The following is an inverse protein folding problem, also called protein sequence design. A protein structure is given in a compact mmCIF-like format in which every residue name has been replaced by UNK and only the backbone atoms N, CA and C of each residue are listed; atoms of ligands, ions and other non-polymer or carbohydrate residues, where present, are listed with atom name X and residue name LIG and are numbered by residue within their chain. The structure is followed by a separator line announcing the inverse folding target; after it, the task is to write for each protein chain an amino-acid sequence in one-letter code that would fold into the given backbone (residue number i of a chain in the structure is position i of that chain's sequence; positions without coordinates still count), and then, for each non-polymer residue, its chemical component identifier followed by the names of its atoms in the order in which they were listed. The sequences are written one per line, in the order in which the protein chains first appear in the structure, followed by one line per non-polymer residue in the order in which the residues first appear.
data_IF_575128101875
#
_entry.id   IF_575128101875
#
_cell.length_a   1.000
_cell.length_b   1.000
_cell.length_c   1.000
_cell.angle_alpha   90.00
_cell.angle_beta   90.00
_cell.angle_gamma   90.00
#
_symmetry.space_group_name_H-M   'P 1'
#
loop_
_entity.id
_entity.type
_entity.pdbx_description
1 polymer ?
#
# COMPACT_ATOMS: atom_id res chain seq x y z
N UNK A 1 2.56 33.23 -14.40
CA UNK A 1 1.34 31.83 -14.55
C UNK A 1 1.87 30.91 -15.42
N UNK A 2 2.87 29.96 -14.72
CA UNK A 2 3.07 28.81 -15.38
C UNK A 2 1.92 27.55 -15.82
N UNK A 3 2.05 27.54 -17.21
CA UNK A 3 1.26 26.52 -17.68
C UNK A 3 2.32 25.07 -17.46
N UNK A 4 2.47 24.76 -16.40
CA UNK A 4 2.95 23.06 -16.21
C UNK A 4 1.95 22.37 -16.72
N UNK A 5 2.65 21.66 -17.92
CA UNK A 5 2.01 20.68 -18.88
C UNK A 5 1.71 19.55 -18.21
N UNK A 6 0.46 18.82 -18.24
CA UNK A 6 0.74 17.44 -17.75
C UNK A 6 1.57 16.60 -18.42
N UNK A 7 2.08 16.53 -19.54
CA UNK A 7 2.37 16.02 -20.72
C UNK A 7 4.09 15.59 -20.50
N UNK A 8 4.73 15.75 -19.38
CA UNK A 8 6.25 14.87 -19.06
C UNK A 8 5.94 13.56 -19.04
N UNK A 9 5.22 13.17 -18.63
CA UNK A 9 5.43 11.51 -19.17
C UNK A 9 3.69 11.10 -19.49
N UNK A 10 3.63 11.13 -20.88
CA UNK A 10 1.89 10.65 -20.45
C UNK A 10 1.85 9.43 -20.86
N UNK A 11 2.98 8.24 -21.24
CA UNK A 11 3.05 6.68 -21.29
C UNK A 11 3.52 6.41 -19.86
N UNK A 12 3.72 6.96 -19.12
CA UNK A 12 4.02 6.43 -17.85
C UNK A 12 3.11 5.92 -16.59
N UNK A 13 3.45 4.46 -17.10
CA UNK A 13 2.40 3.36 -16.48
C UNK A 13 2.86 3.09 -14.71
N UNK A 14 3.78 3.30 -14.78
CA UNK A 14 4.90 2.76 -13.38
C UNK A 14 5.58 3.69 -12.92
N UNK A 15 5.29 4.04 -11.44
CA UNK A 15 6.35 4.89 -10.43
C UNK A 15 7.07 4.07 -9.83
N UNK A 16 8.21 4.33 -9.27
CA UNK A 16 9.09 3.93 -8.28
C UNK A 16 9.55 5.53 -8.14
N UNK A 17 9.45 5.51 -6.75
CA UNK A 17 9.72 6.52 -5.53
C UNK A 17 11.36 5.74 -4.41
N UNK A 18 12.13 6.36 -4.86
CA UNK A 18 13.34 6.20 -4.11
C UNK A 18 14.23 7.18 -2.86
N UNK A 19 14.82 6.73 -2.65
CA UNK A 19 15.56 7.59 -1.72
C UNK A 19 15.15 8.40 -0.18
N UNK A 20 15.82 9.33 0.19
CA UNK A 20 15.09 10.69 0.82
C UNK A 20 14.18 11.25 0.52
N UNK A 21 12.57 11.37 0.56
CA UNK A 21 12.10 12.07 0.22
C UNK A 21 11.22 12.42 1.34
N UNK A 22 11.93 13.76 1.59
CA UNK A 22 11.29 14.90 2.47
C UNK A 22 10.55 15.74 1.73
N UNK A 23 9.24 15.40 1.54
CA UNK A 23 8.32 16.16 1.15
C UNK A 23 7.31 17.11 2.61
N UNK A 24 6.87 18.05 2.74
CA UNK A 24 5.91 18.49 3.36
C UNK A 24 4.49 17.95 2.95
N UNK A 25 3.97 16.91 4.27
CA UNK A 25 2.81 16.63 4.02
C UNK A 25 2.06 16.44 3.07
N UNK A 26 1.53 17.98 2.50
CA UNK A 26 0.43 18.04 1.48
C UNK A 26 0.85 18.12 0.08
N UNK A 27 2.27 18.34 -0.60
CA UNK A 27 2.70 18.42 -1.56
C UNK A 27 3.04 17.39 -2.57
N UNK A 28 2.95 16.19 -2.19
CA UNK A 28 3.90 15.21 -3.14
C UNK A 28 2.39 14.66 -3.94
N UNK A 29 1.55 14.59 -3.83
CA UNK A 29 0.01 14.68 -4.70
C UNK A 29 0.16 15.66 -5.99
N UNK A 30 0.09 16.66 -5.34
CA UNK A 30 0.36 17.77 -6.27
C UNK A 30 1.30 18.16 -7.50
N UNK A 31 2.65 17.64 -6.92
CA UNK A 31 3.82 17.37 -7.31
C UNK A 31 3.68 16.44 -8.91
N UNK A 32 3.17 15.35 -7.94
CA UNK A 32 3.29 14.24 -9.16
C UNK A 32 2.33 14.32 -10.15
N UNK A 33 0.80 14.80 -9.58
CA UNK A 33 0.20 15.32 -10.93
C UNK A 33 0.36 15.99 -11.95
N UNK A 34 1.52 16.71 -11.54
CA UNK A 34 1.71 18.07 -12.65
C UNK A 34 2.79 16.88 -13.66
N UNK A 35 3.40 16.43 -13.13
CA UNK A 35 4.26 15.69 -13.70
C UNK A 35 3.62 14.64 -14.78
N UNK A 36 2.89 13.90 -14.02
CA UNK A 36 2.20 12.50 -14.79
C UNK A 36 0.74 12.42 -15.13
N UNK A 37 0.03 11.48 -15.57
CA UNK A 37 -1.26 11.12 -15.15
C UNK A 37 -1.26 10.16 -14.37
N UNK A 38 -1.37 10.36 -12.65
CA UNK A 38 -1.44 9.25 -11.87
C UNK A 38 -2.40 8.16 -12.02
N UNK A 39 -4.00 8.47 -12.92
CA UNK A 39 -4.86 7.55 -13.33
C UNK A 39 -4.45 6.22 -13.93
N UNK A 40 -3.58 6.52 -14.39
CA UNK A 40 -2.61 5.49 -15.74
C UNK A 40 -1.92 4.23 -15.22
N UNK A 41 -1.25 4.77 -13.60
CA UNK A 41 -0.02 4.00 -13.15
C UNK A 41 -1.03 2.70 -12.60
N UNK A 42 -0.65 1.76 -13.24
CA UNK A 42 -0.82 0.29 -13.23
C UNK A 42 0.55 -0.62 -12.14
N UNK A 43 1.41 0.26 -11.57
CA UNK A 43 2.64 -0.51 -10.68
C UNK A 43 3.43 0.83 -9.87
N UNK A 44 3.04 0.46 -8.76
CA UNK A 44 3.96 1.80 -7.48
C UNK A 44 4.97 0.78 -6.94
N UNK A 45 6.38 1.71 -6.84
CA UNK A 45 7.23 0.79 -5.65
C UNK A 45 7.56 2.03 -5.16
N UNK A 46 7.77 2.11 -3.77
CA UNK A 46 8.07 3.03 -2.72
C UNK A 46 8.80 2.37 -1.58
N UNK A 47 10.65 2.80 -2.36
CA UNK A 47 12.07 2.34 -1.57
C UNK A 47 12.23 3.24 -0.76
N UNK A 48 11.48 4.50 -0.05
CA UNK A 48 11.98 5.71 0.72
C UNK A 48 11.85 4.99 1.79
N UNK A 49 12.84 4.92 2.94
CA UNK A 49 12.76 5.01 4.45
C UNK A 49 11.71 5.86 5.04
N UNK A 50 11.77 6.97 4.85
CA UNK A 50 10.62 7.69 5.49
C UNK A 50 8.69 7.90 4.85
N UNK A 51 8.92 7.15 4.04
CA UNK A 51 7.22 7.38 3.27
C UNK A 51 6.66 6.57 4.10
N UNK A 52 5.16 7.57 4.48
CA UNK A 52 4.77 7.01 5.46
C UNK A 52 3.31 6.02 5.27
N UNK A 53 2.73 5.33 5.82
CA UNK A 53 1.56 4.97 5.32
C UNK A 53 0.54 5.30 5.32
N UNK A 54 0.32 6.66 5.62
CA UNK A 54 -0.56 7.44 5.12
C UNK A 54 -0.84 7.82 4.46
N UNK A 55 0.62 8.59 3.75
CA UNK A 55 1.26 9.13 2.98
C UNK A 55 0.99 8.31 1.65
N UNK A 56 0.99 7.11 1.69
CA UNK A 56 0.74 5.80 0.83
C UNK A 56 -0.52 5.81 0.64
N UNK A 57 -1.48 6.12 1.57
CA UNK A 57 -3.30 6.16 1.69
C UNK A 57 -3.66 7.35 0.30
N UNK A 58 -3.12 8.41 0.93
CA UNK A 58 -3.47 9.76 0.60
C UNK A 58 -2.92 9.41 -1.32
N UNK A 59 -1.78 8.81 -1.34
CA UNK A 59 -1.32 8.79 -3.40
C UNK A 59 -2.26 8.18 -3.72
N UNK A 60 -2.60 6.67 -2.86
CA UNK A 60 -3.49 5.46 -3.76
C UNK A 60 -5.19 6.30 -3.90
N UNK A 61 -5.45 7.42 -2.92
CA UNK A 61 -6.57 8.24 -3.35
C UNK A 61 -6.99 8.78 -4.77
N UNK A 62 -5.50 8.93 -5.33
CA UNK A 62 -5.80 9.04 -7.14
C UNK A 62 -5.29 8.37 -7.56
N UNK A 63 -5.00 7.07 -7.83
CA UNK A 63 -3.77 5.67 -8.55
C UNK A 63 -4.82 4.51 -8.44
N UNK A 64 -5.76 4.78 -8.48
CA UNK A 64 -6.88 4.02 -8.65
C UNK A 64 -6.65 2.41 -9.43
N UNK A 65 -5.94 2.49 -10.74
CA UNK A 65 -5.38 1.54 -11.16
C UNK A 65 -4.64 0.87 -10.86
N UNK A 66 -3.72 1.40 -9.82
CA UNK A 66 -2.35 0.05 -9.01
C UNK A 66 -2.66 -1.01 -8.92
N UNK A 67 -2.43 -2.28 -9.62
CA UNK A 67 -2.44 -3.42 -9.38
C UNK A 67 -1.40 -3.76 -8.64
N UNK A 68 -0.27 -3.47 -8.59
CA UNK A 68 1.11 -3.88 -8.04
C UNK A 68 1.45 -2.70 -7.19
N UNK A 69 1.98 -3.55 -5.70
CA UNK A 69 2.36 -2.66 -4.78
C UNK A 69 3.71 -3.30 -4.26
N UNK A 70 5.17 -2.45 -4.22
CA UNK A 70 5.94 -2.95 -3.54
C UNK A 70 6.80 -1.91 -2.83
N UNK A 71 6.51 -1.95 -1.50
CA UNK A 71 6.86 -1.54 -0.63
C UNK A 71 8.51 -1.93 -0.05
N UNK A 72 9.09 -0.94 0.52
CA UNK A 72 10.75 -1.17 1.61
C UNK A 72 10.20 -1.82 2.85
N UNK A 73 9.57 -1.37 3.45
CA UNK A 73 8.70 -1.35 4.88
C UNK A 73 7.43 -0.72 4.74
N UNK A 74 6.99 -0.91 6.17
CA UNK A 74 5.48 -0.14 6.22
C UNK A 74 5.89 0.36 7.47
N UNK A 75 6.17 2.23 7.62
CA UNK A 75 6.20 2.66 8.13
C UNK A 75 4.48 3.27 8.88
N UNK A 76 4.46 3.02 10.14
CA UNK A 76 3.18 3.42 11.08
C UNK A 76 3.78 4.29 12.17
N UNK A 77 3.16 5.90 11.84
CA UNK A 77 3.82 6.72 13.32
C UNK A 77 2.32 6.52 14.24
N UNK A 78 2.80 5.99 15.62
CA UNK A 78 2.13 5.57 16.86
C UNK A 78 1.12 5.86 17.14
N UNK A 79 0.73 7.38 16.87
CA UNK A 79 -0.90 7.59 16.99
C UNK A 79 -1.75 7.35 16.00
N UNK A 80 -1.50 6.36 15.07
CA UNK A 80 -2.26 6.05 13.74
C UNK A 80 -2.42 4.90 13.32
N UNK A 81 -2.24 3.63 14.34
CA UNK A 81 -2.62 1.98 13.63
C UNK A 81 -4.05 1.71 13.82
N UNK A 82 -4.73 2.38 15.28
CA UNK A 82 -6.04 2.50 15.11
C UNK A 82 -6.76 3.63 14.35
N UNK A 83 -6.34 4.74 14.09
CA UNK A 83 -7.00 5.81 13.57
C UNK A 83 -7.17 5.50 12.17
N UNK A 84 -6.11 5.13 11.17
CA UNK A 84 -6.15 4.39 9.82
C UNK A 84 -7.12 3.35 9.41
N UNK A 85 -7.39 2.68 10.36
CA UNK A 85 -8.57 1.61 10.05
C UNK A 85 -9.94 2.34 10.20
N UNK A 86 -10.09 3.08 10.86
CA UNK A 86 -11.55 4.00 11.27
C UNK A 86 -11.28 5.49 10.62
N UNK A 87 -10.52 5.75 9.53
CA UNK A 87 -10.48 6.78 8.39
C UNK A 87 -11.31 6.67 7.48
N UNK A 88 -12.24 7.86 7.62
CA UNK A 88 -12.72 7.87 5.77
C UNK A 88 -12.05 7.68 4.70
N UNK A 89 -10.93 8.11 3.97
CA UNK A 89 -9.81 7.99 3.51
C UNK A 89 -9.23 6.47 3.38
N UNK A 90 -8.99 5.84 4.12
CA UNK A 90 -8.36 4.24 4.40
C UNK A 90 -10.08 3.47 3.75
N UNK A 91 -11.01 3.82 4.35
CA UNK A 91 -12.13 3.14 3.48
C UNK A 91 -12.41 3.54 2.22
N UNK A 92 -12.10 4.50 1.98
CA UNK A 92 -12.33 4.98 0.42
C UNK A 92 -11.36 4.40 -0.51
N UNK A 93 -10.29 4.59 -0.52
CA UNK A 93 -8.96 3.66 -0.64
C UNK A 93 -9.38 2.02 -0.62
N UNK A 94 -9.70 1.67 0.48
CA UNK A 94 -9.98 0.07 0.52
C UNK A 94 -11.27 -0.11 -0.26
N UNK A 95 -11.85 0.42 -0.44
CA UNK A 95 -13.29 0.10 -1.56
C UNK A 95 -12.75 0.29 -2.88
N UNK A 96 -11.96 1.31 -3.40
CA UNK A 96 -11.91 1.97 -4.61
C UNK A 96 -10.61 0.96 -5.21
N UNK A 97 -9.59 0.88 -4.23
CA UNK A 97 -8.02 0.27 -4.93
C UNK A 97 -8.39 -0.99 -5.43
N UNK A 98 -7.39 -1.37 -6.48
CA UNK A 98 -7.37 -2.67 -7.61
C UNK A 98 -5.99 -3.31 -7.44
N UNK A 99 -5.63 -2.95 -6.12
CA UNK A 99 -3.99 -4.02 -5.67
C UNK A 99 -4.21 -5.46 -5.51
N UNK A 100 -3.85 -6.36 -6.34
CA UNK A 100 -4.07 -7.62 -6.25
C UNK A 100 -2.65 -8.06 -5.72
N UNK A 101 -1.43 -7.72 -6.18
CA UNK A 101 0.03 -8.01 -5.45
C UNK A 101 0.43 -6.97 -4.83
N UNK A 102 1.13 -7.26 -3.66
CA UNK A 102 1.95 -6.85 -2.74
C UNK A 102 3.00 -7.06 -2.35
N UNK A 103 4.22 -6.57 -2.56
CA UNK A 103 5.38 -7.05 -2.07
C UNK A 103 6.20 -6.26 -0.81
N UNK A 104 6.81 -6.41 0.19
CA UNK A 104 7.41 -5.66 1.24
C UNK A 104 8.46 -6.49 1.48
N UNK A 105 9.27 -5.47 1.38
CA UNK A 105 11.35 -6.14 1.17
C UNK A 105 11.57 -6.55 2.84
N UNK A 106 11.47 -5.82 3.75
CA UNK A 106 12.18 -5.95 5.13
C UNK A 106 10.99 -6.26 5.97
N UNK A 107 11.40 -7.10 7.00
CA UNK A 107 10.23 -7.77 7.46
C UNK A 107 8.84 -7.45 8.29
N UNK A 108 7.86 -7.85 8.34
CA UNK A 108 6.66 -7.11 8.65
C UNK A 108 6.20 -8.15 10.00
N UNK A 109 4.83 -7.55 10.58
CA UNK A 109 4.78 -7.91 11.96
C UNK A 109 3.47 -8.42 11.93
N UNK A 110 2.93 -9.27 12.55
CA UNK A 110 1.03 -9.55 12.08
C UNK A 110 0.89 -8.30 12.10
N UNK A 111 0.67 -7.51 12.88
CA UNK A 111 -0.42 -5.76 13.11
C UNK A 111 -0.36 -5.55 11.66
N UNK A 112 0.69 -4.93 11.06
CA UNK A 112 1.04 -4.41 10.06
C UNK A 112 0.10 -5.61 8.33
N UNK A 113 0.67 -7.13 8.34
CA UNK A 113 -0.34 -7.86 7.63
C UNK A 113 -2.20 -7.26 8.01
N UNK A 114 -2.61 -7.78 9.40
CA UNK A 114 -3.59 -7.29 9.63
C UNK A 114 -4.35 -5.90 8.59
N UNK A 115 -3.91 -5.00 9.12
CA UNK A 115 -3.79 -3.68 8.26
C UNK A 115 -3.44 -3.62 6.46
N UNK A 116 -3.01 -4.48 5.93
CA UNK A 116 -2.97 -4.69 4.89
C UNK A 116 -3.98 -5.18 4.21
N UNK A 117 -4.29 -6.61 4.35
CA UNK A 117 -5.80 -7.32 4.51
C UNK A 117 -7.29 -6.40 4.85
N UNK A 118 -6.98 -5.32 5.52
CA UNK A 118 -7.96 -4.57 5.51
C UNK A 118 -7.88 -3.12 4.54
N UNK A 119 -7.12 -2.70 4.19
CA UNK A 119 -6.76 -1.57 3.01
C UNK A 119 -6.92 -2.41 1.97
N UNK A 120 -6.15 -3.55 1.70
CA UNK A 120 -5.92 -3.78 0.20
C UNK A 120 -6.74 -5.66 0.66
N UNK A 121 -8.10 -5.19 0.14
CA UNK A 121 -9.59 -6.41 0.68
C UNK A 121 -9.14 -7.02 -0.88
N UNK A 122 -8.75 -7.06 -1.97
CA UNK A 122 -8.89 -7.48 -3.67
C UNK A 122 -7.39 -8.18 -3.50
N UNK A 123 -6.43 -8.14 -2.59
CA UNK A 123 -4.68 -8.75 -2.77
C UNK A 123 -5.19 -10.11 -2.85
N UNK A 124 -4.77 -10.53 -3.72
CA UNK A 124 -4.12 -12.30 -4.13
C UNK A 124 -3.05 -12.80 -3.72
N UNK A 125 -2.11 -12.08 -4.04
CA UNK A 125 -0.28 -12.38 -3.83
C UNK A 125 -0.19 -11.45 -2.91
N UNK A 126 0.74 -12.01 -1.98
CA UNK A 126 1.36 -11.27 -0.86
C UNK A 126 2.93 -11.92 -0.73
N UNK A 127 4.27 -11.25 -1.12
CA UNK A 127 5.31 -11.74 -1.26
C UNK A 127 5.72 -10.77 0.25
N UNK A 128 6.45 -11.16 1.35
CA UNK A 128 6.65 -10.51 2.60
C UNK A 128 8.11 -11.29 3.13
N UNK A 129 8.89 -10.62 3.93
CA UNK A 129 9.57 -11.16 5.13
C UNK A 129 9.22 -11.06 6.13
N UNK A 130 9.69 -12.73 6.68
CA UNK A 130 8.98 -12.56 8.28
C UNK A 130 10.23 -13.32 9.16
N UNK A 131 10.23 -13.11 10.35
CA UNK A 131 10.82 -13.54 11.64
C UNK A 131 10.44 -15.14 11.62
N UNK A 132 11.06 -16.28 11.90
CA UNK A 132 10.62 -17.50 12.21
C UNK A 132 9.37 -17.42 13.01
N UNK A 133 9.58 -16.62 14.31
CA UNK A 133 8.54 -17.02 14.72
C UNK A 133 6.95 -16.39 14.83
N UNK A 134 7.11 -15.27 13.85
CA UNK A 134 5.91 -15.01 13.33
C UNK A 134 5.15 -15.50 12.11
N UNK A 135 5.98 -16.63 11.77
CA UNK A 135 5.31 -17.51 10.35
C UNK A 135 3.85 -18.26 10.98
N UNK A 136 4.32 -18.61 12.29
CA UNK A 136 2.93 -19.78 12.54
C UNK A 136 1.70 -18.72 13.02
N UNK A 137 2.06 -17.07 13.63
CA UNK A 137 0.34 -16.71 14.09
C UNK A 137 0.21 -16.01 12.57
N UNK A 138 1.10 -15.59 11.62
CA UNK A 138 0.66 -14.76 10.51
C UNK A 138 -0.09 -16.22 9.70
N UNK A 139 0.21 -17.23 9.35
CA UNK A 139 -0.29 -17.83 8.66
C UNK A 139 -1.62 -18.52 8.94
N UNK A 140 -1.93 -18.60 10.55
CA UNK A 140 -2.99 -18.82 11.20
C UNK A 140 -4.07 -17.47 10.54
N UNK A 141 -3.75 -16.54 10.75
CA UNK A 141 -4.49 -15.12 10.67
C UNK A 141 -4.91 -15.18 9.30
N UNK A 142 -4.36 -15.36 8.26
CA UNK A 142 -4.31 -15.82 6.66
C UNK A 142 -5.16 -16.85 6.70
N UNK A 143 -4.77 -17.97 6.59
CA UNK A 143 -5.94 -18.92 6.70
C UNK A 143 -7.13 -18.74 7.00
N UNK A 144 -7.73 -17.92 8.94
CA UNK A 144 -8.67 -17.59 8.65
C UNK A 144 -9.60 -16.29 8.12
N UNK A 145 -8.68 -15.77 6.93
CA UNK A 145 -9.58 -14.28 6.40
C UNK A 145 -9.96 -15.57 5.23
N UNK A 146 -9.09 -16.53 4.93
CA UNK A 146 -9.79 -17.18 3.49
C UNK A 146 -10.80 -18.05 3.60
N UNK A 147 -11.24 -18.80 5.12
CA UNK A 147 -12.23 -20.01 5.42
C UNK A 147 -13.76 -19.34 5.36
N UNK A 148 -13.98 -18.17 4.63
CA UNK A 148 -15.53 -18.30 4.18
C UNK A 148 -15.42 -19.32 3.28
N UNK A 149 -15.25 -20.02 2.72
CA UNK A 149 -15.13 -21.39 1.72
C UNK A 149 -14.31 -22.67 2.46
N UNK A 150 -13.28 -22.65 3.38
CA UNK A 150 -12.69 -23.78 3.79
C UNK A 150 -12.69 -24.58 4.92
N UNK A 151 -13.98 -25.29 5.00
CA UNK A 151 -14.52 -26.06 6.50
C UNK A 151 -13.34 -26.63 7.08
N UNK A 152 -11.81 -27.04 6.91
CA UNK A 152 -11.08 -27.93 6.89
C UNK A 152 -9.55 -27.94 7.42
N UNK A 153 -8.93 -26.79 7.79
CA UNK A 153 -8.28 -26.46 7.88
C UNK A 153 -7.99 -25.93 9.96
N UNK A 154 -8.93 -26.54 10.21
CA UNK A 154 -9.39 -25.87 12.20
C UNK A 154 -8.28 -27.50 13.11
N UNK A 155 -7.21 -27.44 12.69
CA UNK A 155 -6.20 -28.29 13.33
C UNK A 155 -4.68 -28.38 13.40
N UNK A 156 -4.28 -27.20 12.66
CA UNK A 156 -2.86 -26.09 12.80
C UNK A 156 -2.40 -25.42 14.21
#
# INVERSE_FOLDING_TARGET
MIKISIDNFPNATKLTLCETFEVPRDSIIIDLNHLLPLKQLTKLTIECHHFSFEQLIELLQFTHNIHVLKLDSILLYRTYSVSIQQNELSKLVSNMNTITKVTISKEITLEKIQLLTTVFPRMEYLTINLYKQDLQPIARFLLSKSNNNTRYLSSL
#
